data_IF_915653716276
#
_entry.id   IF_915653716276
#
_cell.length_a   1.000
_cell.length_b   1.000
_cell.length_c   1.000
_cell.angle_alpha   90.00
_cell.angle_beta   90.00
_cell.angle_gamma   90.00
#
_symmetry.space_group_name_H-M   'P 1'
#
loop_
_entity.id
_entity.type
_entity.pdbx_description
1 polymer ?
#
# COMPACT_ATOMS: atom_id res chain seq x y z
N UNK A 1 -19.26 2.79 21.06
CA UNK A 1 -18.45 2.03 20.34
C UNK A 1 -17.65 2.46 19.31
N UNK A 2 -15.97 2.32 19.29
CA UNK A 2 -15.40 2.55 18.17
C UNK A 2 -15.62 1.80 16.88
N UNK A 3 -15.40 2.62 16.01
CA UNK A 3 -15.22 2.04 14.27
C UNK A 3 -14.13 1.07 14.40
N UNK A 4 -14.48 -0.18 12.82
CA UNK A 4 -13.94 -0.96 12.74
C UNK A 4 -13.17 -0.65 11.15
N UNK A 5 -12.56 -1.31 10.79
CA UNK A 5 -12.04 -0.89 9.28
C UNK A 5 -11.92 -2.11 8.52
N UNK A 6 -12.01 -1.83 7.64
CA UNK A 6 -11.99 -2.77 6.25
C UNK A 6 -10.43 -3.32 6.18
N UNK A 7 -10.18 -4.80 5.97
CA UNK A 7 -9.10 -5.49 5.94
C UNK A 7 -7.78 -5.69 4.75
N UNK A 8 -8.26 -4.81 3.80
CA UNK A 8 -7.34 -4.62 2.83
C UNK A 8 -6.80 -3.35 2.37
N UNK A 9 -8.07 -2.36 2.63
CA UNK A 9 -7.65 -0.86 2.56
C UNK A 9 -7.73 0.27 3.38
N UNK A 10 -8.31 -0.25 4.49
CA UNK A 10 -8.52 0.51 5.61
C UNK A 10 -9.84 0.97 5.51
N UNK A 11 -10.50 0.90 4.46
CA UNK A 11 -12.12 1.89 4.99
C UNK A 11 -12.54 1.89 6.62
N UNK A 12 -12.86 3.14 6.92
CA UNK A 12 -13.48 3.42 8.52
C UNK A 12 -14.93 2.98 8.32
N UNK A 13 -15.10 2.01 8.95
CA UNK A 13 -16.90 1.30 9.08
C UNK A 13 -17.02 2.05 10.44
N UNK A 14 -17.76 3.13 10.53
CA UNK A 14 -18.45 3.85 11.81
C UNK A 14 -19.41 2.85 12.42
N UNK A 15 -19.42 2.92 13.74
CA UNK A 15 -20.25 2.10 14.73
C UNK A 15 -21.86 3.34 14.66
N UNK A 16 -22.91 2.66 14.61
CA UNK A 16 -24.04 2.87 14.62
C UNK A 16 -23.98 4.57 15.91
N UNK A 17 -24.25 5.50 15.37
CA UNK A 17 -24.60 6.52 16.27
C UNK A 17 -23.24 7.07 16.53
N UNK A 18 -22.22 6.67 16.29
CA UNK A 18 -20.77 7.13 16.57
C UNK A 18 -20.23 8.00 16.03
N UNK A 19 -20.11 9.13 15.98
CA UNK A 19 -19.15 10.10 14.43
C UNK A 19 -20.03 11.51 14.68
N UNK A 20 -21.30 11.34 15.21
CA UNK A 20 -22.23 12.54 15.42
C UNK A 20 -21.32 14.00 15.26
N UNK A 21 -21.43 14.48 14.23
CA UNK A 21 -20.85 15.45 13.43
C UNK A 21 -19.60 15.36 12.78
N UNK A 22 -19.49 14.37 12.71
CA UNK A 22 -17.76 14.11 12.25
C UNK A 22 -18.22 13.04 10.97
N UNK A 23 -19.36 12.06 10.75
CA UNK A 23 -19.29 11.07 9.52
C UNK A 23 -18.89 11.75 8.27
N UNK A 24 -19.60 12.70 7.67
CA UNK A 24 -19.40 13.34 6.54
C UNK A 24 -17.99 13.44 6.26
N UNK A 25 -16.65 13.49 7.31
CA UNK A 25 -15.25 13.78 7.16
C UNK A 25 -14.91 12.18 7.16
N UNK A 26 -15.58 11.25 7.61
CA UNK A 26 -14.65 9.54 7.41
C UNK A 26 -15.42 8.88 6.01
N UNK A 27 -16.77 10.11 5.41
CA UNK A 27 -17.00 9.87 4.25
C UNK A 27 -16.32 9.68 3.08
N UNK A 28 -16.15 11.45 3.27
CA UNK A 28 -15.23 11.90 2.44
C UNK A 28 -13.79 11.30 1.85
N UNK A 29 -13.24 11.21 3.02
CA UNK A 29 -11.63 10.31 3.35
C UNK A 29 -12.02 9.06 3.10
N UNK A 30 -13.04 8.00 2.97
CA UNK A 30 -13.19 6.56 2.64
C UNK A 30 -12.97 6.60 1.50
N UNK A 31 -14.13 7.92 0.43
CA UNK A 31 -13.93 7.74 -0.70
C UNK A 31 -12.35 8.01 -1.54
N UNK A 32 -11.74 8.82 -0.54
CA UNK A 32 -10.51 9.01 -1.54
C UNK A 32 -9.56 8.18 -1.36
N UNK A 33 -10.00 7.13 -0.04
CA UNK A 33 -9.06 5.85 -0.41
C UNK A 33 -9.65 4.81 -1.21
N UNK A 34 -11.21 4.96 -1.41
CA UNK A 34 -11.46 4.24 -2.64
C UNK A 34 -10.96 4.69 -3.97
N UNK A 35 -10.73 5.93 -4.47
CA UNK A 35 -10.52 6.32 -5.48
C UNK A 35 -8.91 5.86 -5.42
N UNK A 36 -8.12 5.97 -4.73
CA UNK A 36 -6.65 5.99 -4.75
C UNK A 36 -6.56 4.24 -5.11
N UNK A 37 -7.42 3.57 -4.34
CA UNK A 37 -7.07 2.15 -4.47
C UNK A 37 -8.10 1.52 -5.74
N UNK A 38 -8.75 2.09 -6.59
CA UNK A 38 -9.30 1.69 -7.62
C UNK A 38 -8.45 2.56 -9.58
N UNK A 39 -8.06 3.56 -8.95
CA UNK A 39 -7.33 4.08 -10.35
C UNK A 39 -6.26 5.19 -9.75
N UNK A 40 -5.49 5.20 -8.49
CA UNK A 40 -4.86 6.05 -7.83
C UNK A 40 -3.32 5.56 -8.46
N UNK A 41 -2.04 6.53 -8.23
CA UNK A 41 -0.89 5.95 -9.05
C UNK A 41 -0.18 7.11 -8.23
N UNK A 42 1.07 6.57 -7.20
CA UNK A 42 2.00 7.36 -6.53
C UNK A 42 3.41 7.19 -7.08
N UNK A 43 4.41 7.94 -6.82
CA UNK A 43 5.40 8.07 -7.15
C UNK A 43 6.04 7.95 -5.89
N UNK A 44 6.45 6.92 -5.21
CA UNK A 44 7.47 6.99 -3.93
C UNK A 44 8.98 6.74 -4.32
N UNK A 45 9.92 8.10 -3.45
CA UNK A 45 10.62 7.89 -3.70
C UNK A 45 11.58 7.06 -2.79
N UNK A 46 12.37 6.08 -2.83
CA UNK A 46 13.20 5.50 -2.32
C UNK A 46 14.49 5.81 -1.85
N UNK A 47 15.24 5.48 -0.60
CA UNK A 47 16.51 5.97 -0.08
C UNK A 47 16.83 5.06 0.46
N UNK A 48 17.99 4.09 0.66
CA UNK A 48 18.47 3.29 1.42
C UNK A 48 18.02 1.70 1.06
N UNK A 49 17.69 1.07 1.71
CA UNK A 49 17.52 -0.41 1.33
C UNK A 49 16.25 -1.12 1.49
N UNK A 50 15.71 -0.14 2.60
CA UNK A 50 13.93 -0.74 3.11
C UNK A 50 13.05 0.76 2.91
N UNK A 51 11.62 0.21 2.72
CA UNK A 51 10.50 0.97 2.75
C UNK A 51 9.25 0.13 3.02
N UNK A 52 8.73 0.55 3.88
CA UNK A 52 7.15 0.08 4.30
C UNK A 52 6.13 0.85 3.64
N UNK A 53 5.57 -0.48 2.90
CA UNK A 53 4.43 0.16 1.75
C UNK A 53 3.24 0.43 2.94
N UNK A 54 3.19 1.33 3.55
CA UNK A 54 2.08 0.97 4.56
C UNK A 54 0.38 1.38 3.73
N UNK A 55 -0.68 0.14 4.83
CA UNK A 55 -1.94 0.46 4.26
C UNK A 55 -2.77 0.67 5.47
N UNK A 56 -2.56 2.42 5.74
CA UNK A 56 -3.21 2.75 7.34
C UNK A 56 -4.64 2.71 7.65
N UNK A 57 -5.25 2.37 8.52
CA UNK A 57 -6.57 1.99 8.70
C UNK A 57 -7.59 3.76 9.09
N UNK A 58 -8.32 3.81 7.89
CA UNK A 58 -9.16 5.84 8.24
C UNK A 58 -8.28 6.78 8.21
N UNK A 59 -6.89 6.44 7.12
CA UNK A 59 -6.04 7.40 7.23
C UNK A 59 -5.60 7.40 5.52
N UNK A 60 -5.01 8.33 5.07
CA UNK A 60 -4.31 8.30 3.86
C UNK A 60 -2.95 7.42 3.98
N UNK A 61 -2.24 6.65 2.91
CA UNK A 61 -1.07 6.37 3.12
C UNK A 61 -0.90 5.58 1.60
N UNK A 62 0.58 5.47 0.99
CA UNK A 62 0.96 4.88 0.00
C UNK A 62 0.67 3.39 -0.74
N UNK A 63 0.56 2.70 0.58
CA UNK A 63 0.24 1.40 0.16
C UNK A 63 -1.37 1.21 -0.40
N UNK A 64 -2.50 2.65 0.02
CA UNK A 64 -3.59 2.31 -0.82
C UNK A 64 -3.73 2.42 -2.38
N UNK A 65 -2.63 3.17 -2.86
CA UNK A 65 -2.74 3.52 -4.43
C UNK A 65 -2.59 1.97 -5.27
N UNK A 66 -3.08 1.57 -6.27
CA UNK A 66 -3.16 0.20 -7.20
C UNK A 66 -1.92 0.15 -7.93
N UNK A 67 -1.43 1.58 -8.66
CA UNK A 67 -0.37 2.11 -9.46
C UNK A 67 0.98 2.35 -8.27
N UNK A 68 2.10 2.03 -8.23
CA UNK A 68 3.42 2.18 -7.53
C UNK A 68 4.29 2.62 -8.65
N UNK A 69 4.87 3.69 -8.33
CA UNK A 69 6.38 3.85 -9.24
C UNK A 69 7.30 4.04 -8.27
N UNK A 70 8.19 3.56 -8.20
CA UNK A 70 9.42 3.39 -7.23
C UNK A 70 10.36 4.64 -8.06
N UNK A 71 10.94 5.76 -7.22
CA UNK A 71 11.87 6.42 -7.92
C UNK A 71 12.75 6.76 -6.62
N UNK A 72 13.28 7.72 -7.04
CA UNK A 72 14.45 8.22 -6.53
C UNK A 72 16.34 7.81 -6.20
N UNK A 73 16.69 7.58 -5.42
CA UNK A 73 18.41 7.11 -5.55
C UNK A 73 18.34 5.87 -4.00
N UNK A 74 17.91 4.59 -4.45
CA UNK A 74 18.41 3.37 -3.22
C UNK A 74 19.67 3.70 -3.13
N UNK A 75 20.49 2.66 -2.07
CA UNK A 75 21.50 2.30 -2.04
C UNK A 75 21.91 1.42 -2.58
N UNK A 76 21.16 0.52 -2.86
CA UNK A 76 21.36 -0.87 -2.92
C UNK A 76 20.05 -1.32 -3.80
N UNK A 77 19.64 -3.05 -3.31
CA UNK A 77 18.45 -3.53 -3.67
C UNK A 77 17.73 -3.01 -2.85
N UNK A 78 16.32 -2.80 -2.52
CA UNK A 78 15.81 -2.21 -1.90
C UNK A 78 14.39 -3.12 -1.38
N UNK A 79 14.28 -3.48 -0.47
CA UNK A 79 12.97 -4.30 0.10
C UNK A 79 11.64 -3.84 0.87
N UNK A 80 10.70 -3.28 -0.22
CA UNK A 80 9.55 -2.84 0.38
C UNK A 80 8.35 -3.99 0.92
N UNK A 81 8.62 -3.90 2.00
CA UNK A 81 7.81 -4.51 2.63
C UNK A 81 5.77 -4.08 2.97
N UNK A 82 5.27 -4.88 2.34
CA UNK A 82 3.47 -4.50 2.53
C UNK A 82 3.62 -4.76 3.77
N UNK A 83 2.31 -3.56 4.55
CA UNK A 83 2.27 -3.74 6.00
C UNK A 83 0.68 -2.92 5.79
N UNK A 84 -0.63 -3.62 6.64
CA UNK A 84 -0.45 -4.77 7.21
C UNK A 84 0.08 -6.18 6.13
N UNK A 85 0.46 -7.28 6.56
CA UNK A 85 0.77 -7.78 5.63
C UNK A 85 -0.88 -9.33 5.42
N UNK A 86 -1.90 -8.50 6.01
CA UNK A 86 -2.91 -9.30 6.20
C UNK A 86 -4.12 -8.49 5.11
N UNK A 87 -3.69 -7.58 4.31
CA UNK A 87 -4.13 -6.85 3.39
C UNK A 87 -4.03 -7.66 2.18
N UNK A 88 -5.34 -7.80 1.53
CA UNK A 88 -5.40 -8.88 -0.07
C UNK A 88 -4.80 -7.25 -1.02
N UNK A 89 -4.25 -7.00 -1.88
CA UNK A 89 -3.43 -5.99 -2.67
C UNK A 89 -3.09 -6.56 -3.69
N UNK A 90 -3.47 -5.88 -4.99
CA UNK A 90 -2.90 -6.19 -6.54
C UNK A 90 -2.46 -4.86 -6.61
N UNK A 91 -0.93 -4.83 -6.79
CA UNK A 91 -0.04 -3.64 -7.40
C UNK A 91 0.24 -3.42 -8.63
N UNK A 92 0.07 -2.86 -9.25
CA UNK A 92 0.94 -2.30 -10.86
C UNK A 92 2.37 -2.18 -10.27
N UNK A 93 3.10 -2.41 -10.21
CA UNK A 93 4.19 -1.56 -9.78
C UNK A 93 5.79 -1.57 -11.21
N UNK A 94 6.23 0.23 -11.06
CA UNK A 94 6.81 0.25 -11.95
C UNK A 94 8.40 0.76 -11.19
N UNK A 95 9.47 0.25 -11.62
CA UNK A 95 10.96 0.65 -11.20
C UNK A 95 11.62 1.41 -11.74
N UNK A 96 11.46 2.96 -11.69
CA UNK A 96 12.40 3.47 -12.31
C UNK A 96 13.60 3.77 -11.77
N UNK A 97 13.85 3.18 -10.83
CA UNK A 97 15.35 3.31 -9.92
C UNK A 97 16.83 2.43 -10.83
N UNK A 98 17.72 2.78 -10.26
CA UNK A 98 18.87 1.98 -10.76
C UNK A 98 19.01 0.75 -10.02
N UNK A 99 18.73 0.62 -9.26
CA UNK A 99 18.55 -0.75 -8.27
C UNK A 99 17.17 -1.82 -8.43
N UNK A 100 17.53 -2.80 -8.44
CA UNK A 100 16.30 -4.13 -8.02
C UNK A 100 15.60 -3.55 -6.90
N UNK A 101 14.34 -3.79 -6.90
CA UNK A 101 13.11 -3.95 -5.65
C UNK A 101 12.57 -5.34 -5.81
N UNK A 102 12.57 -5.25 -4.30
CA UNK A 102 12.32 -6.63 -4.14
C UNK A 102 10.41 -6.14 -3.25
N UNK A 103 8.94 -6.91 -3.57
CA UNK A 103 8.33 -6.33 -2.46
C UNK A 103 8.14 -7.94 -2.17
N UNK A 104 7.53 -7.63 -0.94
CA UNK A 104 8.08 -8.74 0.16
C UNK A 104 6.69 -8.00 1.31
N UNK A 105 5.55 -9.51 1.49
CA UNK A 105 5.05 -9.11 2.84
C UNK A 105 5.57 -9.67 4.69
N UNK A 106 7.09 -9.42 4.27
CA UNK A 106 8.10 -9.68 5.26
C UNK A 106 9.09 -10.76 5.37
N UNK A 107 8.43 -11.96 4.95
CA UNK A 107 8.64 -13.64 4.51
C UNK A 107 7.64 -13.92 3.67
N UNK A 108 8.23 -15.28 3.40
CA UNK A 108 8.12 -16.29 2.51
C UNK A 108 8.22 -16.01 0.93
N UNK A 109 7.16 -15.80 -0.14
CA UNK A 109 7.92 -15.38 -1.32
C UNK A 109 7.87 -13.88 -1.39
N UNK A 110 8.43 -13.61 -2.71
CA UNK A 110 8.69 -12.42 -2.91
C UNK A 110 8.99 -11.93 -4.18
N UNK A 111 8.75 -10.35 -4.61
CA UNK A 111 8.48 -10.50 -5.60
C UNK A 111 9.74 -9.25 -6.50
N UNK A 112 10.61 -9.82 -7.36
CA UNK A 112 11.81 -8.81 -7.58
C UNK A 112 11.31 -8.06 -8.90
N UNK A 113 11.68 -7.05 -9.03
CA UNK A 113 11.67 -6.21 -10.38
C UNK A 113 13.26 -5.32 -10.70
N UNK A 114 13.62 -5.56 -11.75
CA UNK A 114 14.68 -5.26 -12.09
C UNK A 114 14.55 -3.60 -12.36
N UNK A 115 15.59 -2.98 -12.44
CA UNK A 115 16.12 -1.76 -13.05
C UNK A 115 15.40 -1.38 -13.92
N UNK A 116 14.24 -0.36 -14.06
CA UNK A 116 13.64 -0.17 -15.55
C UNK A 116 12.45 -1.22 -15.55
N UNK A 117 12.20 -2.20 -15.03
CA UNK A 117 11.21 -3.11 -15.58
C UNK A 117 9.78 -2.83 -14.35
N UNK A 118 8.65 -3.31 -14.70
CA UNK A 118 7.72 -3.12 -14.32
C UNK A 118 6.72 -4.67 -13.89
N UNK A 119 6.05 -5.05 -13.17
CA UNK A 119 5.32 -5.99 -12.82
C UNK A 119 3.94 -5.74 -12.21
N UNK A 120 3.35 -6.65 -12.21
CA UNK A 120 1.80 -6.98 -11.55
C UNK A 120 1.81 -7.68 -9.91
N UNK A 121 1.97 -7.16 -9.16
CA UNK A 121 2.52 -8.06 -7.76
C UNK A 121 0.84 -8.52 -6.94
N UNK A 122 0.64 -9.45 -6.30
CA UNK A 122 -0.56 -10.28 -5.96
C UNK A 122 0.21 -10.11 -4.58
N UNK A 123 -0.85 -9.48 -3.17
CA UNK A 123 -0.49 -10.19 -1.57
C UNK A 123 -1.28 -10.59 -1.54
N UNK A 124 -1.42 -11.93 -0.93
CA UNK A 124 -1.99 -12.65 -0.41
C UNK A 124 -2.77 -12.33 0.55
N UNK A 125 -1.95 -11.36 1.77
CA UNK A 125 -2.52 -11.50 2.91
C UNK A 125 -2.56 -12.29 4.17
N UNK A 126 -1.88 -13.49 3.59
CA UNK A 126 -1.84 -14.52 4.52
C UNK A 126 0.04 -14.18 5.45
N UNK A 127 0.56 -13.27 5.12
CA UNK A 127 1.53 -12.96 5.82
C UNK A 127 3.06 -13.47 4.68
N UNK A 128 2.92 -14.04 3.37
CA UNK A 128 4.08 -15.00 3.18
C UNK A 128 4.29 -15.14 1.27
N UNK A 129 2.71 -14.38 0.90
CA UNK A 129 2.57 -14.59 -0.48
C UNK A 129 2.61 -13.84 -1.14
N UNK A 130 3.73 -13.01 -1.59
CA UNK A 130 4.03 -11.29 -2.22
C UNK A 130 4.71 -11.91 -3.84
#
# INVERSE_FOLDING_TARGET
MPSTYTPNTGIELPSDGEQSGTWGDTVNLNMEIVDRAMNGAVTISLSGTSHTLTTSSGSLSDGQFSVLVFGGSPSGTNTVTIAPNTAQKVYFARNTTAQTIVLSQGSGDSVSIAAGDSAVVYSDGAGSGA
#
